data_IF_216170036251
#
_entry.id   IF_216170036251
#
_cell.length_a   1.000
_cell.length_b   1.000
_cell.length_c   1.000
_cell.angle_alpha   90.00
_cell.angle_beta   90.00
_cell.angle_gamma   90.00
#
_symmetry.space_group_name_H-M   'P 1'
#
loop_
_entity.id
_entity.type
_entity.pdbx_description
1 polymer ?
#
# COMPACT_ATOMS: atom_id res chain seq x y z
N UNK A 1 -21.67 -10.32 -73.35
CA UNK A 1 -21.69 -9.89 -72.14
C UNK A 1 -20.83 -10.07 -70.93
N UNK A 2 -20.24 -9.17 -70.42
CA UNK A 2 -18.86 -9.25 -69.22
C UNK A 2 -19.70 -8.71 -68.09
N UNK A 3 -19.64 -9.39 -67.45
CA UNK A 3 -20.50 -9.17 -66.16
C UNK A 3 -19.40 -9.06 -65.26
N UNK A 4 -19.10 -7.74 -64.68
CA UNK A 4 -17.65 -7.45 -63.48
C UNK A 4 -18.14 -7.49 -61.89
N UNK A 5 -17.92 -8.45 -61.32
CA UNK A 5 -18.42 -8.47 -60.12
C UNK A 5 -17.15 -7.82 -59.13
N UNK A 6 -17.74 -6.78 -58.40
CA UNK A 6 -17.13 -6.00 -57.84
C UNK A 6 -17.25 -6.36 -56.56
N UNK A 7 -16.10 -6.99 -55.66
CA UNK A 7 -15.95 -7.89 -53.84
C UNK A 7 -15.32 -5.84 -53.56
N UNK A 8 -16.79 -6.00 -52.59
CA UNK A 8 -16.24 -4.90 -51.33
C UNK A 8 -15.60 -5.04 -50.35
N UNK A 9 -14.74 -4.60 -50.40
CA UNK A 9 -13.87 -5.05 -49.14
C UNK A 9 -14.59 -4.10 -47.68
N UNK A 10 -15.18 -5.16 -46.90
CA UNK A 10 -15.73 -4.38 -45.69
C UNK A 10 -14.20 -4.02 -44.45
N UNK A 11 -13.66 -3.23 -44.24
CA UNK A 11 -12.73 -2.70 -43.45
C UNK A 11 -13.58 -2.92 -42.17
N UNK A 12 -13.57 -4.35 -41.50
CA UNK A 12 -13.88 -3.95 -39.65
C UNK A 12 -12.79 -3.01 -39.20
N UNK A 13 -13.69 -2.08 -38.54
CA UNK A 13 -12.69 -1.10 -37.61
C UNK A 13 -12.99 -1.51 -36.45
N UNK A 14 -12.01 -2.17 -35.65
CA UNK A 14 -12.15 -3.27 -34.39
C UNK A 14 -11.78 -2.06 -33.34
N UNK A 15 -12.60 -1.53 -32.54
CA UNK A 15 -12.37 -0.88 -31.86
C UNK A 15 -11.86 -1.62 -30.48
N UNK A 16 -10.43 -1.63 -30.24
CA UNK A 16 -9.91 -1.76 -29.13
C UNK A 16 -10.48 -1.05 -27.76
N UNK A 17 -11.62 -1.16 -26.88
CA UNK A 17 -11.65 -0.95 -25.50
C UNK A 17 -10.50 -1.20 -24.64
N UNK A 18 -9.58 -0.78 -24.42
CA UNK A 18 -8.47 -0.64 -23.33
C UNK A 18 -9.30 -0.61 -22.44
N UNK A 19 -9.04 -1.63 -21.08
CA UNK A 19 -9.83 -1.06 -19.95
C UNK A 19 -9.18 -0.33 -19.21
N UNK A 20 -9.91 0.82 -19.20
CA UNK A 20 -9.14 1.88 -18.30
C UNK A 20 -9.13 1.67 -16.80
N UNK A 21 -8.27 0.62 -16.28
CA UNK A 21 -8.29 0.79 -14.36
C UNK A 21 -8.33 1.88 -13.88
N UNK A 22 -8.84 2.24 -13.33
CA UNK A 22 -8.99 3.81 -12.34
C UNK A 22 -8.54 3.45 -11.35
N UNK A 23 -7.81 4.09 -11.25
CA UNK A 23 -6.62 4.25 -9.34
C UNK A 23 -7.87 3.95 -8.63
N UNK A 24 -7.41 3.07 -7.77
CA UNK A 24 -8.59 2.83 -6.44
C UNK A 24 -7.88 3.64 -5.23
N UNK A 25 -8.82 4.06 -4.35
CA UNK A 25 -8.13 3.95 -3.05
C UNK A 25 -8.49 3.25 -2.30
N UNK A 26 -7.14 2.47 -1.78
CA UNK A 26 -6.91 1.24 -0.62
C UNK A 26 -6.83 2.17 0.55
N UNK A 27 -7.53 1.74 1.81
CA UNK A 27 -7.36 2.00 2.86
C UNK A 27 -7.39 0.76 3.85
N UNK A 28 -6.50 1.09 5.04
CA UNK A 28 -5.97 -0.09 5.90
C UNK A 28 -5.93 0.79 7.36
N UNK A 29 -6.46 -0.22 7.94
CA UNK A 29 -6.03 0.59 9.52
C UNK A 29 -4.98 -0.08 10.12
N UNK A 30 -4.00 0.39 10.93
CA UNK A 30 -2.71 -0.66 11.64
C UNK A 30 -2.92 0.02 12.77
N UNK A 31 -3.29 -0.75 13.93
CA UNK A 31 -2.89 -0.92 15.77
C UNK A 31 -1.65 -1.55 15.84
N UNK A 32 0.08 -0.12 16.36
CA UNK A 32 0.72 -1.07 17.13
C UNK A 32 0.59 -0.93 18.06
N UNK A 33 0.78 -2.34 18.67
CA UNK A 33 0.68 -2.37 20.08
C UNK A 33 2.09 -3.56 20.53
N UNK A 34 1.88 -4.03 21.82
CA UNK A 34 2.57 -5.21 22.63
C UNK A 34 1.83 -6.25 22.66
N UNK A 35 2.19 -7.71 22.61
CA UNK A 35 1.34 -9.12 22.41
C UNK A 35 2.40 -9.79 23.09
N UNK A 36 2.25 -10.84 22.87
CA UNK A 36 2.72 -12.10 23.29
C UNK A 36 3.01 -13.26 22.44
N UNK A 37 4.24 -13.48 21.52
CA UNK A 37 4.31 -13.93 20.44
C UNK A 37 5.30 -15.11 20.24
N UNK A 38 4.84 -16.15 19.67
CA UNK A 38 5.59 -17.42 19.99
C UNK A 38 6.05 -18.01 18.29
N UNK A 39 7.20 -17.80 18.33
CA UNK A 39 8.32 -17.63 16.82
C UNK A 39 9.01 -19.41 17.46
N UNK A 40 9.89 -19.78 18.49
CA UNK A 40 10.79 -20.38 18.76
C UNK A 40 10.00 -21.45 19.75
N UNK A 41 9.15 -21.87 20.46
CA UNK A 41 8.44 -22.55 21.33
C UNK A 41 8.44 -21.82 22.93
N UNK A 42 8.60 -20.84 22.47
CA UNK A 42 8.59 -19.82 23.63
C UNK A 42 7.98 -18.63 23.75
N UNK A 43 7.14 -18.35 24.77
CA UNK A 43 6.58 -16.93 23.98
C UNK A 43 7.16 -15.62 24.86
N UNK A 44 7.10 -14.47 23.89
CA UNK A 44 8.10 -14.16 24.58
C UNK A 44 7.23 -12.18 23.92
N UNK A 45 7.49 -11.30 24.92
CA UNK A 45 6.42 -9.94 24.79
C UNK A 45 7.39 -9.43 23.34
N UNK A 46 6.59 -8.53 22.40
CA UNK A 46 7.28 -8.21 21.28
C UNK A 46 6.11 -6.59 20.86
N UNK A 47 6.55 -6.01 20.13
CA UNK A 47 5.38 -5.08 19.19
C UNK A 47 5.55 -5.96 18.17
N UNK A 48 4.14 -5.57 17.87
CA UNK A 48 2.85 -6.33 16.85
C UNK A 48 2.05 -5.25 16.14
N UNK A 49 1.65 -5.82 14.83
CA UNK A 49 0.82 -4.43 13.94
C UNK A 49 -0.46 -5.88 14.23
N UNK A 50 -1.54 -4.98 14.24
CA UNK A 50 -2.95 -5.58 14.60
C UNK A 50 -3.33 -7.37 15.21
N UNK A 51 -2.14 -7.16 16.44
CA UNK A 51 -1.96 -8.48 16.99
C UNK A 51 -0.94 -9.16 16.47
N UNK A 52 -0.14 -9.23 15.13
CA UNK A 52 0.60 -9.93 14.71
C UNK A 52 2.17 -9.50 14.29
N UNK A 53 3.26 -10.71 15.02
CA UNK A 53 4.24 -10.30 14.72
C UNK A 53 4.71 -9.96 13.13
N UNK A 54 4.68 -10.72 12.76
CA UNK A 54 4.69 -10.49 11.23
C UNK A 54 3.40 -10.00 10.53
N UNK A 55 3.73 -8.54 10.30
CA UNK A 55 2.43 -7.79 9.65
C UNK A 55 2.02 -8.17 9.49
N UNK A 56 0.36 -7.68 8.80
CA UNK A 56 -0.69 -8.23 7.78
C UNK A 56 0.18 -7.65 6.55
N UNK A 57 -0.51 -8.19 5.59
CA UNK A 57 -0.18 -7.88 3.63
C UNK A 57 -0.65 -6.63 3.45
N UNK A 58 0.01 -6.07 3.05
CA UNK A 58 -0.98 -4.66 2.60
C UNK A 58 -0.60 -5.14 0.84
N UNK A 59 -2.26 -5.03 0.31
CA UNK A 59 -1.75 -5.32 -0.94
C UNK A 59 -2.55 -4.04 -1.83
N UNK A 60 -1.87 -3.47 -3.44
CA UNK A 60 -2.43 -2.52 -4.20
C UNK A 60 -1.79 -2.97 -5.06
N UNK A 61 -2.68 -1.87 -6.15
CA UNK A 61 -2.34 -2.14 -7.48
C UNK A 61 -1.15 -0.54 -8.12
N UNK A 62 -0.55 -0.73 -9.21
CA UNK A 62 0.06 0.58 -9.31
C UNK A 62 -0.60 1.14 -9.95
N UNK A 63 -0.89 2.43 -9.61
CA UNK A 63 -1.88 3.64 -9.86
C UNK A 63 -2.76 4.40 -8.54
N UNK A 64 -2.59 3.04 -7.69
CA UNK A 64 -3.47 3.14 -6.31
C UNK A 64 -3.74 4.57 -5.70
N UNK A 65 -4.27 5.18 -4.86
CA UNK A 65 -3.91 5.85 -3.74
C UNK A 65 -4.01 4.80 -2.30
N UNK A 66 -2.75 4.61 -1.93
CA UNK A 66 -2.43 4.06 -0.65
C UNK A 66 -2.89 5.41 0.57
N UNK A 67 -4.00 4.86 1.67
CA UNK A 67 -4.07 5.40 2.60
C UNK A 67 -4.07 4.62 3.92
N UNK A 68 -3.08 4.65 4.63
CA UNK A 68 -2.58 3.86 6.11
C UNK A 68 -2.68 4.66 7.24
N UNK A 69 -3.86 4.60 7.98
CA UNK A 69 -4.25 5.06 9.08
C UNK A 69 -2.88 4.37 10.23
N UNK A 70 -2.30 4.60 10.90
CA UNK A 70 -1.11 4.29 12.27
C UNK A 70 -1.55 4.54 13.49
N UNK A 71 -2.22 4.17 14.08
CA UNK A 71 -2.63 4.31 15.61
C UNK A 71 -1.49 3.17 16.69
N UNK A 72 -0.55 4.15 17.69
CA UNK A 72 0.13 3.62 18.09
C UNK A 72 -0.54 3.49 19.91
N UNK A 73 -0.99 2.43 19.81
CA UNK A 73 -1.31 1.69 21.24
C UNK A 73 -0.02 1.21 21.82
N UNK A 74 1.32 1.65 22.04
CA UNK A 74 2.46 1.81 22.91
C UNK A 74 2.24 2.66 24.10
N UNK A 75 2.05 2.17 25.55
CA UNK A 75 1.94 2.81 26.81
C UNK A 75 2.67 4.22 26.96
N UNK A 76 4.40 3.73 26.30
CA UNK A 76 4.95 4.77 27.15
C UNK A 76 6.11 4.66 25.90
N UNK A 77 6.21 4.38 24.70
CA UNK A 77 7.00 4.18 23.65
C UNK A 77 6.49 4.95 22.40
N UNK A 78 6.91 5.99 21.39
CA UNK A 78 7.09 6.40 20.39
C UNK A 78 6.90 5.45 19.38
N UNK A 79 6.53 5.34 18.27
CA UNK A 79 6.62 4.85 17.06
C UNK A 79 6.62 5.02 15.39
N UNK A 80 7.35 4.54 14.38
CA UNK A 80 6.81 4.46 12.66
C UNK A 80 6.46 3.61 12.50
N UNK A 81 6.08 3.60 11.19
CA UNK A 81 6.19 2.43 9.73
C UNK A 81 7.38 3.30 8.60
N UNK A 82 7.65 2.25 8.34
CA UNK A 82 8.69 2.93 7.21
C UNK A 82 8.40 1.98 6.30
N UNK A 83 8.07 2.23 4.90
CA UNK A 83 8.11 1.50 3.64
C UNK A 83 9.26 1.25 2.86
N UNK A 84 10.39 0.41 2.85
CA UNK A 84 11.43 0.37 2.85
C UNK A 84 11.80 -0.01 0.96
N UNK A 85 11.62 0.75 0.09
CA UNK A 85 12.25 0.58 -1.03
C UNK A 85 11.06 1.04 -1.45
N UNK A 86 10.11 2.01 -1.12
CA UNK A 86 9.05 2.36 -1.96
C UNK A 86 9.80 3.94 -2.29
N UNK A 87 9.07 4.27 -3.43
CA UNK A 87 9.13 5.97 -4.17
C UNK A 87 7.76 6.96 -3.51
N UNK A 88 8.20 7.58 -2.30
CA UNK A 88 6.97 8.09 -1.81
C UNK A 88 7.60 9.49 -1.82
N UNK A 89 6.53 10.57 -0.90
CA UNK A 89 6.55 11.99 -0.85
C UNK A 89 7.66 11.79 0.53
N UNK A 90 8.53 12.46 1.31
CA UNK A 90 9.84 12.19 2.08
C UNK A 90 9.14 12.04 3.28
N UNK A 91 7.85 13.14 3.67
CA UNK A 91 7.13 12.91 4.63
C UNK A 91 6.73 11.53 4.89
N UNK A 92 6.05 11.12 3.71
CA UNK A 92 5.72 9.51 4.14
C UNK A 92 6.23 8.63 3.87
N UNK A 93 8.06 8.49 4.42
CA UNK A 93 8.82 7.71 4.28
C UNK A 93 8.82 6.99 5.85
N UNK A 94 8.08 7.94 6.53
CA UNK A 94 7.96 7.42 8.44
C UNK A 94 9.42 7.23 9.01
N UNK A 95 10.15 7.82 8.51
CA UNK A 95 11.53 8.25 9.32
C UNK A 95 11.69 9.47 10.32
N UNK A 96 11.74 9.34 11.06
CA UNK A 96 11.86 10.29 12.34
C UNK A 96 13.03 11.16 12.41
N UNK A 97 12.75 12.20 12.15
CA UNK A 97 13.85 13.74 11.68
C UNK A 97 14.30 13.90 10.28
N UNK A 98 13.63 12.59 9.48
CA UNK A 98 13.73 12.99 7.68
C UNK A 98 12.81 13.91 7.63
N UNK A 99 12.72 14.45 6.63
CA UNK A 99 11.85 15.57 6.06
C UNK A 99 10.45 15.63 6.87
N UNK A 100 10.47 16.23 7.90
CA UNK A 100 9.56 16.90 8.83
C UNK A 100 8.50 15.79 9.49
N UNK A 101 8.88 14.52 9.35
CA UNK A 101 8.21 13.38 9.47
C UNK A 101 8.53 13.57 11.51
N UNK A 102 7.61 13.44 12.15
CA UNK A 102 7.71 13.15 13.73
C UNK A 102 7.20 11.81 13.85
N UNK A 103 7.88 11.35 15.48
CA UNK A 103 7.16 9.83 15.46
C UNK A 103 5.81 9.84 16.18
N UNK A 104 5.15 9.09 15.96
CA UNK A 104 3.90 8.57 16.78
C UNK A 104 3.72 8.49 18.19
N UNK A 105 3.45 9.51 18.67
CA UNK A 105 3.31 9.60 20.10
C UNK A 105 2.65 8.53 20.98
N UNK A 106 2.83 8.01 21.84
CA UNK A 106 1.59 7.02 22.65
C UNK A 106 0.38 7.20 22.38
N UNK A 107 -0.33 6.50 22.15
CA UNK A 107 -2.20 6.97 21.85
C UNK A 107 -2.25 8.18 20.97
N UNK A 108 -0.62 8.47 20.06
CA UNK A 108 -1.06 8.96 18.68
C UNK A 108 -1.40 8.52 17.50
N UNK A 109 -2.08 9.02 16.29
CA UNK A 109 -2.09 8.48 14.98
C UNK A 109 -1.40 8.96 14.07
N UNK A 110 -1.38 8.63 13.19
CA UNK A 110 -0.47 8.72 11.55
C UNK A 110 -1.03 8.57 10.85
N UNK A 111 -1.63 9.25 9.32
CA UNK A 111 -1.80 9.12 7.95
C UNK A 111 -1.06 9.26 7.06
N UNK A 112 -0.47 7.87 6.78
CA UNK A 112 0.39 7.84 5.32
C UNK A 112 -0.70 7.77 4.29
N UNK A 113 -0.04 8.94 3.37
CA UNK A 113 -1.11 8.70 2.07
C UNK A 113 0.00 9.20 1.26
N UNK A 114 -0.33 8.21 -0.04
CA UNK A 114 0.85 8.26 -1.19
C UNK A 114 0.24 7.60 -2.55
N UNK A 115 0.45 7.53 -3.75
CA UNK A 115 0.27 6.91 -4.92
C UNK A 115 1.35 5.71 -5.03
N UNK A 116 0.85 4.67 -5.48
CA UNK A 116 1.89 3.88 -5.72
C UNK A 116 1.76 3.47 -6.98
N UNK A 117 3.54 3.52 -6.99
CA UNK A 117 4.03 4.20 -8.16
C UNK A 117 4.93 3.18 -8.33
N UNK A 118 5.21 2.18 -8.00
CA UNK A 118 5.87 0.29 -8.02
C UNK A 118 4.95 -0.74 -7.95
N UNK A 119 5.54 -1.39 -8.95
CA UNK A 119 5.15 -3.01 -8.43
C UNK A 119 6.19 -3.72 -7.73
N UNK A 120 6.20 -4.84 -7.02
CA UNK A 120 6.81 -5.93 -6.25
C UNK A 120 6.14 -6.21 -4.70
N UNK A 121 7.40 -6.55 -4.53
CA UNK A 121 7.39 -7.09 -2.65
C UNK A 121 7.82 -6.39 -1.86
N UNK A 122 7.78 -5.60 -1.13
CA UNK A 122 8.13 -4.12 0.05
C UNK A 122 8.01 -4.40 1.28
N UNK A 123 8.95 -3.95 2.05
CA UNK A 123 8.52 -4.16 3.87
C UNK A 123 9.05 -3.55 4.41
#
# INVERSE_FOLDING_TARGET
>A
MSSKIYAGVIAGLSLIFAPYTLAAIKEYHLNINQGMVNVTGKPVKRITVNGKFIAPLLEFEEGDEAVIHVHNQLKDQDTSLHWHGLLLPGLMDGVPGFNGFKSIKPNGSFEYRFKVRQNGTYW
#
